data_IF_029973728044
#
_entry.id   IF_029973728044
#
_cell.length_a   1.000
_cell.length_b   1.000
_cell.length_c   1.000
_cell.angle_alpha   90.00
_cell.angle_beta   90.00
_cell.angle_gamma   90.00
#
_symmetry.space_group_name_H-M   'P 1'
#
loop_
_entity.id
_entity.type
_entity.pdbx_description
1 polymer ?
#
# COMPACT_ATOMS: atom_id res chain seq x y z
N UNK A 1 8.73 -22.01 74.71
CA UNK A 1 9.22 -22.89 73.71
C UNK A 1 9.09 -24.10 73.09
N UNK A 2 8.06 -23.73 72.28
CA UNK A 2 7.88 -25.45 71.19
C UNK A 2 7.15 -24.70 69.92
N UNK A 3 7.87 -25.00 68.96
CA UNK A 3 7.66 -24.80 67.80
C UNK A 3 7.05 -25.97 66.94
N UNK A 4 5.81 -25.45 66.72
CA UNK A 4 4.45 -26.49 65.76
C UNK A 4 5.19 -26.32 64.36
N UNK A 5 6.30 -26.87 64.05
CA UNK A 5 6.68 -27.58 62.19
C UNK A 5 5.66 -27.98 62.19
N UNK A 6 4.69 -28.02 61.37
CA UNK A 6 3.51 -28.46 60.33
C UNK A 6 4.57 -28.93 58.96
N UNK A 7 5.01 -30.27 59.95
CA UNK A 7 5.52 -31.44 58.61
C UNK A 7 4.40 -31.35 57.57
N UNK A 8 5.01 -30.77 56.28
CA UNK A 8 4.15 -30.76 54.74
C UNK A 8 5.10 -31.83 53.70
N UNK A 9 4.55 -33.37 54.80
CA UNK A 9 4.76 -34.64 54.44
C UNK A 9 4.56 -35.02 52.80
N UNK A 10 5.46 -35.27 52.27
CA UNK A 10 5.99 -35.71 50.83
C UNK A 10 4.95 -36.64 50.66
N UNK A 11 3.57 -36.61 49.62
CA UNK A 11 2.52 -37.96 49.51
C UNK A 11 3.38 -38.32 48.33
N UNK A 12 3.65 -39.70 48.21
CA UNK A 12 4.10 -40.53 46.90
C UNK A 12 2.55 -40.84 46.36
N UNK A 13 2.95 -40.26 45.22
CA UNK A 13 1.55 -41.15 44.76
C UNK A 13 1.13 -42.67 43.50
N UNK A 14 0.68 -43.35 43.90
CA UNK A 14 0.69 -44.35 43.04
C UNK A 14 0.67 -43.90 41.42
N UNK A 15 1.22 -45.37 40.68
CA UNK A 15 1.50 -45.29 38.95
C UNK A 15 0.35 -44.64 38.45
N UNK A 16 -1.26 -45.40 39.25
CA UNK A 16 -2.70 -45.40 38.59
C UNK A 16 -2.79 -43.50 38.39
N UNK A 17 -2.48 -43.24 39.66
CA UNK A 17 -2.35 -41.83 40.15
C UNK A 17 -1.64 -40.94 38.77
N UNK A 18 -0.11 -41.31 39.25
CA UNK A 18 0.99 -40.89 38.29
C UNK A 18 0.36 -40.57 36.55
N UNK A 19 0.07 -41.57 36.25
CA UNK A 19 -0.29 -41.89 34.99
C UNK A 19 -1.62 -41.65 34.29
N UNK A 20 -2.50 -40.94 35.55
CA UNK A 20 -3.92 -40.24 35.79
C UNK A 20 -3.44 -38.67 34.92
N UNK A 21 -2.70 -38.23 36.42
CA UNK A 21 -2.03 -36.32 35.98
C UNK A 21 -1.80 -36.69 34.68
N UNK A 22 -0.83 -37.59 34.09
CA UNK A 22 0.05 -37.07 33.08
C UNK A 22 -0.83 -36.58 32.33
N UNK A 23 -1.77 -37.86 31.71
CA UNK A 23 -3.29 -37.78 30.99
C UNK A 23 -3.73 -36.33 30.86
N UNK A 24 -3.95 -36.04 32.02
CA UNK A 24 -4.65 -34.77 32.47
C UNK A 24 -4.16 -33.61 31.85
N UNK A 25 -3.00 -33.90 32.16
CA UNK A 25 -1.83 -32.87 31.93
C UNK A 25 -1.53 -32.53 30.39
N UNK A 26 -1.35 -33.64 29.47
CA UNK A 26 -1.42 -33.41 28.51
C UNK A 26 -2.76 -32.84 27.40
N UNK A 27 -4.13 -33.24 27.97
CA UNK A 27 -5.37 -33.14 27.58
C UNK A 27 -5.43 -31.40 27.68
N UNK A 28 -5.33 -30.70 28.98
CA UNK A 28 -4.99 -29.52 29.27
C UNK A 28 -3.76 -28.60 27.86
N UNK A 29 -2.84 -29.04 27.87
CA UNK A 29 -1.84 -28.82 27.31
C UNK A 29 -2.29 -28.46 25.49
N UNK A 30 -2.99 -29.73 25.34
CA UNK A 30 -3.77 -29.84 24.14
C UNK A 30 -4.70 -28.55 23.67
N UNK A 31 -6.02 -28.60 24.48
CA UNK A 31 -6.48 -27.15 24.38
C UNK A 31 -6.23 -26.19 24.30
N UNK A 32 -4.83 -25.67 25.47
CA UNK A 32 -4.01 -24.70 25.57
C UNK A 32 -3.67 -24.15 24.36
N UNK A 33 -3.06 -25.46 23.58
CA UNK A 33 -2.35 -25.41 22.18
C UNK A 33 -2.91 -25.22 21.20
N UNK A 34 -3.83 -25.86 20.69
CA UNK A 34 -5.23 -25.64 19.93
C UNK A 34 -5.45 -24.53 20.08
N UNK A 35 -6.07 -24.33 20.87
CA UNK A 35 -6.56 -22.52 20.74
C UNK A 35 -5.77 -21.61 20.25
N UNK A 36 -4.06 -21.65 21.02
CA UNK A 36 -3.40 -20.62 20.63
C UNK A 36 -3.50 -21.16 18.72
N UNK A 37 -2.98 -22.15 18.03
CA UNK A 37 -3.00 -21.95 16.59
C UNK A 37 -4.18 -22.12 16.06
N UNK A 38 -5.44 -21.74 16.69
CA UNK A 38 -6.27 -21.22 15.55
C UNK A 38 -6.42 -19.60 16.14
N UNK A 39 -6.31 -19.02 16.74
CA UNK A 39 -5.90 -18.03 17.04
C UNK A 39 -4.58 -17.27 15.95
N UNK A 40 -3.77 -18.39 16.16
CA UNK A 40 -2.02 -17.81 15.42
C UNK A 40 -2.72 -18.04 13.69
N UNK A 41 -3.40 -18.88 13.17
CA UNK A 41 -4.05 -19.53 11.77
C UNK A 41 -4.65 -17.98 11.37
N UNK A 42 -5.81 -18.07 12.20
CA UNK A 42 -6.95 -16.90 11.83
C UNK A 42 -5.51 -15.34 11.50
N UNK A 43 -4.94 -14.72 12.43
CA UNK A 43 -4.25 -14.11 12.42
C UNK A 43 -3.33 -14.20 11.22
N UNK A 44 -2.38 -14.80 10.43
CA UNK A 44 -1.95 -15.72 9.46
C UNK A 44 -2.35 -15.50 8.45
N UNK A 45 -3.82 -16.21 8.54
CA UNK A 45 -4.56 -16.04 7.57
C UNK A 45 -5.29 -14.13 7.01
N UNK A 46 -5.05 -13.51 7.99
CA UNK A 46 -5.67 -11.72 8.00
C UNK A 46 -4.38 -11.12 7.31
N UNK A 47 -2.78 -11.60 7.68
CA UNK A 47 -2.09 -10.74 7.41
C UNK A 47 -1.44 -11.21 5.72
N UNK A 48 -1.76 -12.56 5.38
CA UNK A 48 -1.24 -12.87 4.31
C UNK A 48 -2.45 -11.90 3.18
N UNK A 49 -3.75 -11.83 3.60
CA UNK A 49 -5.02 -11.39 3.13
C UNK A 49 -4.31 -9.84 2.87
N UNK A 50 -4.11 -9.17 3.82
CA UNK A 50 -3.92 -7.98 3.87
C UNK A 50 -2.18 -7.84 3.17
N UNK A 51 -1.43 -8.72 2.87
CA UNK A 51 -0.23 -8.39 1.75
C UNK A 51 -0.47 -8.34 0.34
N UNK A 52 -1.41 -9.64 0.48
CA UNK A 52 -1.95 -9.84 -1.19
C UNK A 52 -2.51 -8.24 -1.59
N UNK A 53 -3.79 -7.48 -1.05
CA UNK A 53 -4.28 -6.72 -0.87
C UNK A 53 -3.51 -5.51 -1.64
N UNK A 54 -2.21 -4.89 -0.41
CA UNK A 54 -1.05 -4.01 -0.65
C UNK A 54 -0.78 -4.64 -2.09
N UNK A 55 -0.10 -5.60 -2.33
CA UNK A 55 0.54 -5.89 -3.42
C UNK A 55 -0.47 -5.74 -4.68
N UNK A 56 -1.65 -5.83 -5.00
CA UNK A 56 -2.80 -5.68 -6.06
C UNK A 56 -2.78 -3.77 -5.87
N UNK A 57 -2.87 -3.27 -4.70
CA UNK A 57 -2.91 -2.07 -4.85
C UNK A 57 -1.81 -1.21 -5.45
N UNK A 58 -0.68 -1.84 -5.13
CA UNK A 58 0.38 -1.59 -5.69
C UNK A 58 0.52 -1.46 -7.40
N UNK A 59 0.64 -2.96 -7.43
CA UNK A 59 -0.10 -2.92 -9.13
C UNK A 59 -0.69 -1.66 -9.72
N UNK A 60 -2.06 -2.05 -9.05
CA UNK A 60 -3.11 -0.55 -9.74
C UNK A 60 -2.64 0.86 -9.43
N UNK A 61 -1.71 0.83 -8.53
CA UNK A 61 -1.10 2.89 -8.50
C UNK A 61 0.18 2.65 -9.39
N UNK A 62 0.82 1.55 -9.61
CA UNK A 62 1.82 1.94 -11.07
C UNK A 62 1.07 1.88 -12.10
N UNK A 63 -0.18 1.14 -12.50
CA UNK A 63 -0.87 1.26 -13.81
C UNK A 63 -1.67 2.76 -13.80
N UNK A 64 -1.76 3.30 -12.79
CA UNK A 64 -2.52 4.70 -12.79
C UNK A 64 -1.95 5.77 -12.87
N UNK A 65 -0.36 5.27 -12.60
CA UNK A 65 1.22 6.29 -12.20
C UNK A 65 1.29 6.58 -14.37
N UNK A 66 1.40 5.07 -15.25
CA UNK A 66 1.69 5.55 -16.49
C UNK A 66 0.08 6.09 -17.13
N UNK A 67 -0.72 5.73 -16.99
CA UNK A 67 -2.13 6.50 -17.46
C UNK A 67 -2.54 7.57 -17.49
N UNK A 68 -1.60 8.44 -16.15
CA UNK A 68 -1.56 10.21 -15.64
C UNK A 68 -0.40 10.69 -16.79
N UNK A 69 0.95 9.89 -16.70
CA UNK A 69 1.79 10.54 -17.49
C UNK A 69 1.30 10.31 -18.70
N UNK A 70 0.71 9.37 -19.63
CA UNK A 70 -0.19 9.80 -20.80
C UNK A 70 -0.82 10.62 -20.55
N UNK A 71 -1.95 10.75 -19.94
CA UNK A 71 -3.51 11.60 -20.02
C UNK A 71 -2.64 13.20 -20.12
N UNK A 72 -1.84 13.76 -18.96
CA UNK A 72 -1.02 14.67 -19.00
C UNK A 72 -0.08 15.21 -20.71
N UNK A 73 0.78 14.38 -20.99
CA UNK A 73 1.06 14.44 -22.19
C UNK A 73 0.06 14.71 -23.34
N UNK A 74 -0.90 14.26 -23.43
CA UNK A 74 -2.73 14.10 -24.48
C UNK A 74 -3.15 15.20 -24.32
N UNK A 75 -3.20 15.82 -23.06
CA UNK A 75 -3.64 17.08 -22.80
C UNK A 75 -3.18 18.02 -23.34
N UNK A 76 -1.55 18.40 -22.76
CA UNK A 76 -0.94 19.51 -23.33
C UNK A 76 -0.32 19.13 -25.43
N UNK A 77 -0.89 18.01 -25.92
CA UNK A 77 -0.69 17.82 -27.40
C UNK A 77 -1.80 18.40 -27.89
N UNK A 78 -3.28 18.39 -27.18
CA UNK A 78 -4.01 18.66 -27.77
C UNK A 78 -4.17 20.53 -27.75
N UNK A 79 -3.71 20.77 -26.32
CA UNK A 79 -3.43 22.52 -25.95
C UNK A 79 -2.76 22.78 -26.90
N UNK A 80 -1.47 22.59 -27.61
CA UNK A 80 -0.19 22.64 -28.58
C UNK A 80 -1.40 22.54 -29.95
N UNK A 81 -2.04 21.48 -30.68
CA UNK A 81 -2.85 21.62 -31.65
C UNK A 81 -3.97 22.26 -31.68
N UNK A 82 -4.38 22.71 -31.00
CA UNK A 82 -5.53 23.53 -30.71
C UNK A 82 -5.15 25.06 -31.14
N UNK A 83 -3.92 25.53 -30.63
CA UNK A 83 -3.01 26.75 -30.82
C UNK A 83 -2.33 26.66 -32.05
N UNK A 84 -2.02 25.89 -32.62
CA UNK A 84 -1.54 25.65 -34.01
C UNK A 84 -2.73 25.74 -35.19
N UNK A 85 -3.74 25.05 -35.25
CA UNK A 85 -4.50 24.86 -35.69
C UNK A 85 -5.43 26.60 -35.99
N UNK A 86 -5.49 26.88 -34.40
CA UNK A 86 -6.34 28.71 -34.55
C UNK A 86 -5.59 29.93 -34.51
N UNK A 87 -4.61 29.67 -33.78
CA UNK A 87 -3.93 30.83 -33.18
C UNK A 87 -2.75 31.00 -33.68
N UNK A 88 -1.39 30.06 -34.56
CA UNK A 88 -0.65 30.59 -34.64
C UNK A 88 -0.26 31.09 -36.15
N UNK A 89 -1.40 30.49 -37.21
CA UNK A 89 -1.88 31.14 -38.41
C UNK A 89 -2.43 32.42 -38.61
N UNK A 90 -2.46 33.05 -37.41
CA UNK A 90 -3.05 34.33 -37.59
C UNK A 90 -2.01 35.59 -36.66
N UNK A 91 -0.92 34.82 -36.43
CA UNK A 91 0.02 35.66 -35.35
C UNK A 91 1.24 36.02 -36.30
N UNK A 92 2.29 36.71 -36.19
CA UNK A 92 3.53 36.87 -36.54
C UNK A 92 4.48 36.08 -36.15
N UNK A 93 5.63 35.68 -36.83
CA UNK A 93 6.47 34.84 -36.85
C UNK A 93 7.07 34.76 -35.14
N UNK A 94 7.14 35.83 -34.79
CA UNK A 94 8.03 36.10 -33.24
C UNK A 94 7.19 35.46 -32.29
N UNK A 95 6.22 36.33 -32.02
CA UNK A 95 4.96 35.86 -31.15
C UNK A 95 4.47 34.12 -31.39
N UNK A 96 4.48 33.70 -32.29
CA UNK A 96 4.01 32.28 -32.54
C UNK A 96 4.91 31.24 -31.92
N UNK A 97 6.42 31.56 -32.35
CA UNK A 97 7.65 31.08 -31.75
C UNK A 97 7.81 31.23 -30.07
N UNK A 98 7.13 32.05 -30.01
CA UNK A 98 7.74 31.88 -28.28
C UNK A 98 6.66 31.56 -27.74
N UNK A 99 5.14 31.44 -28.39
CA UNK A 99 4.02 30.65 -27.64
C UNK A 99 4.34 28.87 -27.78
N UNK A 100 5.30 28.59 -29.42
CA UNK A 100 5.97 27.51 -29.18
C UNK A 100 6.45 26.78 -27.98
N UNK A 101 7.71 27.95 -28.10
CA UNK A 101 8.49 27.56 -26.66
C UNK A 101 8.04 27.35 -25.72
N UNK A 102 6.78 28.41 -25.23
CA UNK A 102 6.60 28.25 -23.64
C UNK A 102 5.70 27.20 -23.36
N UNK A 103 5.19 26.52 -24.37
CA UNK A 103 3.92 25.27 -24.32
C UNK A 103 4.94 23.98 -24.45
N UNK A 104 6.40 23.90 -25.06
CA UNK A 104 6.87 23.13 -24.47
C UNK A 104 8.09 23.36 -23.24
N UNK A 105 8.17 24.58 -22.78
CA UNK A 105 8.34 24.34 -21.61
C UNK A 105 7.90 23.90 -20.83
N UNK A 106 6.38 24.09 -20.70
CA UNK A 106 5.20 23.63 -19.39
C UNK A 106 5.14 21.74 -19.62
N UNK A 107 5.31 21.72 -21.24
CA UNK A 107 5.03 19.54 -21.14
C UNK A 107 6.73 19.61 -20.65
N UNK A 108 7.61 19.93 -20.60
CA UNK A 108 8.78 19.40 -20.14
C UNK A 108 9.11 19.73 -18.54
N UNK A 109 7.95 20.26 -17.71
CA UNK A 109 7.76 20.58 -16.45
C UNK A 109 7.21 19.08 -16.09
N UNK A 110 8.07 18.73 -14.84
CA UNK A 110 7.54 17.56 -14.16
C UNK A 110 7.01 18.15 -12.61
N UNK A 111 7.52 19.27 -12.24
CA UNK A 111 7.46 19.44 -10.53
C UNK A 111 5.82 20.13 -10.73
N UNK A 112 4.89 19.68 -9.77
CA UNK A 112 3.81 20.28 -9.88
C UNK A 112 3.64 22.35 -9.66
N UNK A 113 4.68 22.23 -8.83
CA UNK A 113 4.38 23.71 -8.04
C UNK A 113 5.23 24.76 -8.89
N UNK A 114 6.24 23.98 -10.21
CA UNK A 114 6.69 24.75 -10.92
C UNK A 114 6.02 24.70 -12.14
N UNK A 115 5.20 23.79 -12.15
CA UNK A 115 4.19 23.82 -13.96
C UNK A 115 3.25 24.94 -13.71
N UNK A 116 2.63 24.76 -12.45
CA UNK A 116 1.37 25.65 -11.75
C UNK A 116 1.78 27.11 -12.44
N UNK A 117 3.39 27.76 -11.96
CA UNK A 117 3.60 29.12 -11.94
C UNK A 117 3.68 29.78 -13.45
N UNK A 118 4.47 28.43 -14.17
CA UNK A 118 4.57 28.45 -15.92
C UNK A 118 3.31 28.72 -16.48
N UNK A 119 2.25 28.34 -15.83
CA UNK A 119 0.77 27.59 -16.77
C UNK A 119 0.14 29.12 -16.00
N UNK A 120 0.15 29.47 -15.19
CA UNK A 120 -0.49 30.96 -15.23
C UNK A 120 0.42 32.35 -15.70
N UNK A 121 1.59 31.77 -16.22
CA UNK A 121 2.52 32.75 -16.94
C UNK A 121 1.79 32.66 -18.44
N UNK A 122 2.01 31.48 -18.87
CA UNK A 122 1.65 31.06 -19.84
C UNK A 122 0.23 31.79 -20.45
N UNK A 123 -0.87 31.39 -19.29
CA UNK A 123 -2.26 31.55 -19.68
C UNK A 123 -2.34 33.14 -19.82
N UNK A 124 -1.69 34.16 -18.95
CA UNK A 124 -1.82 35.49 -18.78
C UNK A 124 -1.40 36.10 -20.43
N UNK A 125 -0.10 35.28 -20.89
CA UNK A 125 0.33 35.73 -22.06
C UNK A 125 -0.67 35.49 -22.91
N UNK A 126 -1.14 34.19 -22.84
CA UNK A 126 -2.10 33.85 -23.96
C UNK A 126 -3.14 34.76 -24.40
N UNK A 127 -3.79 34.97 -23.09
CA UNK A 127 -5.20 35.82 -23.35
C UNK A 127 -4.63 37.52 -23.63
N UNK A 128 -3.10 38.04 -23.24
CA UNK A 128 -3.24 39.64 -24.11
C UNK A 128 -3.09 38.99 -25.48
N UNK A 129 -2.32 37.99 -26.17
CA UNK A 129 -2.00 37.36 -27.48
C UNK A 129 -3.80 37.21 -28.38
N UNK A 130 -4.37 36.76 -27.81
CA UNK A 130 -5.88 36.43 -27.92
C UNK A 130 -6.57 37.65 -28.20
N UNK A 131 -6.48 38.95 -27.10
CA UNK A 131 -7.03 39.95 -27.16
C UNK A 131 -6.69 40.78 -28.45
N UNK A 132 -4.93 41.25 -28.00
CA UNK A 132 -4.22 41.66 -29.24
C UNK A 132 -4.36 41.19 -30.58
N UNK A 133 -4.62 39.87 -30.95
CA UNK A 133 -5.08 39.55 -32.94
C UNK A 133 -6.18 39.40 -32.73
N UNK A 134 -8.11 40.17 -31.73
CA UNK A 134 -9.15 40.06 -32.08
C UNK A 134 -9.18 38.24 -32.54
N UNK A 135 -8.75 37.36 -31.61
CA UNK A 135 -8.96 35.94 -31.64
C UNK A 135 -10.39 35.69 -30.67
N UNK A 136 -10.89 34.38 -30.54
CA UNK A 136 -12.15 34.08 -29.41
C UNK A 136 -11.77 33.51 -28.68
N UNK A 137 -12.53 34.60 -27.62
CA UNK A 137 -12.60 34.02 -26.17
C UNK A 137 -12.27 32.70 -26.12
N UNK A 138 -13.46 31.82 -26.85
CA UNK A 138 -13.69 30.18 -26.76
C UNK A 138 -12.74 29.41 -26.56
N UNK A 139 -11.96 30.27 -27.77
CA UNK A 139 -10.20 29.51 -27.86
C UNK A 139 -9.38 29.63 -26.18
N UNK A 140 -9.41 30.53 -25.55
CA UNK A 140 -8.69 30.94 -24.18
C UNK A 140 -9.18 29.72 -23.52
N UNK A 141 -10.57 29.92 -23.05
CA UNK A 141 -11.58 28.95 -22.47
C UNK A 141 -11.14 27.09 -22.57
N UNK A 142 -10.74 26.81 -23.91
CA UNK A 142 -10.37 25.46 -24.28
C UNK A 142 -9.11 25.25 -24.11
N UNK A 143 -8.22 26.44 -24.38
CA UNK A 143 -6.82 26.05 -24.43
C UNK A 143 -6.93 25.41 -22.50
N UNK A 144 -7.38 26.68 -21.32
CA UNK A 144 -7.20 26.77 -20.38
C UNK A 144 -7.82 25.52 -20.14
N UNK A 145 -9.26 24.83 -20.39
CA UNK A 145 -9.33 23.72 -19.90
C UNK A 145 -8.63 22.28 -19.96
N UNK A 146 -7.49 22.37 -21.01
CA UNK A 146 -6.87 21.22 -21.82
C UNK A 146 -5.78 21.55 -20.71
N UNK A 147 -4.91 22.76 -20.24
CA UNK A 147 -3.98 23.10 -19.10
C UNK A 147 -4.47 22.25 -17.62
N UNK A 148 -5.70 22.98 -17.69
CA UNK A 148 -6.02 22.30 -15.74
C UNK A 148 -5.97 20.74 -15.97
N UNK A 149 -6.19 20.18 -16.63
CA UNK A 149 -6.49 18.78 -16.76
C UNK A 149 -5.44 18.10 -16.82
N UNK A 150 -4.05 18.44 -17.49
CA UNK A 150 -3.00 18.11 -16.98
C UNK A 150 -2.05 18.23 -16.00
N UNK A 151 -2.68 19.56 -15.42
CA UNK A 151 -2.01 19.95 -13.56
C UNK A 151 -3.18 18.63 -13.49
N UNK A 152 -4.22 18.31 -13.04
CA UNK A 152 -4.98 17.57 -11.90
C UNK A 152 -4.42 16.02 -12.50
N UNK A 153 -3.98 16.07 -13.42
CA UNK A 153 -3.03 15.01 -14.20
C UNK A 153 -2.03 14.98 -13.25
N UNK A 154 -0.83 15.48 -13.02
CA UNK A 154 0.22 15.86 -12.38
C UNK A 154 0.04 16.08 -10.75
N UNK A 155 -0.91 16.57 -10.55
CA UNK A 155 -1.15 16.50 -8.62
C UNK A 155 -1.65 15.03 -8.16
N UNK A 156 -2.34 14.78 -9.66
CA UNK A 156 -2.69 13.24 -9.03
C UNK A 156 -1.30 12.31 -8.92
N UNK A 157 -0.91 12.31 -9.90
CA UNK A 157 0.75 11.84 -9.85
C UNK A 157 1.56 12.26 -8.89
N UNK A 158 1.80 13.11 -8.18
CA UNK A 158 2.32 13.58 -7.44
C UNK A 158 1.83 12.95 -5.95
N UNK A 159 0.85 12.80 -5.98
CA UNK A 159 -0.01 12.28 -4.15
C UNK A 159 0.22 10.43 -4.29
N UNK A 160 0.03 10.32 -6.00
CA UNK A 160 0.68 8.57 -5.81
C UNK A 160 2.34 8.00 -5.52
N UNK A 161 3.55 9.10 -5.67
CA UNK A 161 4.41 9.08 -5.71
C UNK A 161 4.45 9.40 -4.26
N UNK A 162 3.70 10.18 -3.53
CA UNK A 162 3.97 10.29 -2.08
C UNK A 162 3.67 9.24 -1.36
N UNK A 163 1.92 8.30 -1.67
CA UNK A 163 2.14 6.94 -0.45
C UNK A 163 3.04 6.18 -1.18
N UNK A 164 3.37 5.83 -2.01
CA UNK A 164 4.08 5.21 -2.57
C UNK A 164 5.36 5.04 -1.43
N UNK A 165 5.83 5.99 -1.29
CA UNK A 165 7.21 6.12 -0.31
C UNK A 165 6.52 5.53 1.04
N UNK A 166 5.30 6.02 1.28
CA UNK A 166 5.32 5.44 2.51
C UNK A 166 4.65 3.44 3.19
N UNK A 167 4.54 3.28 1.65
CA UNK A 167 4.24 1.75 1.52
C UNK A 167 5.69 1.22 1.25
N UNK A 168 6.55 1.37 1.16
CA UNK A 168 8.08 1.08 0.83
C UNK A 168 8.22 0.61 2.54
N UNK A 169 7.92 1.54 3.08
CA UNK A 169 8.36 1.30 4.92
C UNK A 169 8.27 0.24 5.56
N UNK A 170 6.67 0.50 5.24
CA UNK A 170 5.31 -0.87 5.72
C UNK A 170 5.99 -2.17 5.33
N UNK A 171 6.41 -2.77 4.24
CA UNK A 171 6.31 -3.95 3.65
C UNK A 171 7.82 -5.00 4.59
N UNK A 172 8.62 -4.37 4.69
CA UNK A 172 9.38 -4.76 5.34
C UNK A 172 9.28 -5.39 6.79
N UNK A 173 8.06 -4.50 7.45
CA UNK A 173 7.50 -5.51 8.67
C UNK A 173 6.55 -6.06 8.64
N UNK A 174 5.64 -6.26 7.69
CA UNK A 174 4.71 -6.74 7.19
C UNK A 174 5.04 -8.22 6.41
N UNK A 175 6.53 -8.66 5.85
CA UNK A 175 7.05 -9.59 5.40
C UNK A 175 7.99 -10.72 6.82
N UNK A 176 8.21 -9.73 7.88
CA UNK A 176 9.22 -10.70 8.84
C UNK A 176 8.27 -10.91 9.67
N UNK A 177 7.37 -10.49 9.86
CA UNK A 177 5.75 -10.58 10.66
C UNK A 177 5.47 -12.27 10.31
N UNK A 178 4.93 -12.01 8.89
CA UNK A 178 4.50 -13.61 8.24
C UNK A 178 5.46 -14.92 8.63
N UNK A 179 6.60 -14.49 8.15
CA UNK A 179 7.79 -15.82 8.27
C UNK A 179 7.86 -15.82 9.87
N UNK A 180 7.70 -15.13 10.39
CA UNK A 180 7.61 -15.35 12.32
C UNK A 180 6.45 -16.16 12.23
N UNK A 181 5.52 -15.59 12.28
CA UNK A 181 4.06 -16.20 12.86
C UNK A 181 4.02 -17.51 11.47
N UNK A 182 4.33 -17.90 10.79
CA UNK A 182 4.81 -19.29 9.98
C UNK A 182 5.93 -20.03 10.51
N UNK A 183 6.60 -19.54 10.88
CA UNK A 183 7.51 -20.43 11.67
C UNK A 183 6.47 -21.21 13.04
N UNK A 184 6.27 -20.22 14.17
CA UNK A 184 5.59 -20.65 15.19
C UNK A 184 4.31 -21.23 14.89
N UNK A 185 3.40 -21.14 13.58
CA UNK A 185 2.56 -21.67 13.55
C UNK A 185 2.24 -23.42 13.31
N UNK A 186 4.26 -23.50 12.56
CA UNK A 186 4.64 -25.05 12.26
C UNK A 186 5.16 -25.41 13.03
N UNK A 187 6.30 -24.94 14.70
CA UNK A 187 6.26 -25.22 15.56
C UNK A 187 5.37 -25.78 16.58
N UNK A 188 3.94 -25.22 16.59
CA UNK A 188 2.86 -25.30 17.41
C UNK A 188 1.96 -26.23 16.43
N UNK A 189 2.03 -26.33 15.28
CA UNK A 189 1.43 -27.66 14.56
C UNK A 189 2.00 -28.93 15.15
N UNK A 190 3.27 -29.12 14.69
CA UNK A 190 4.10 -30.38 15.18
C UNK A 190 3.79 -30.56 17.07
N UNK A 191 3.71 -29.10 18.13
CA UNK A 191 4.07 -29.57 19.63
C UNK A 191 2.05 -30.21 19.74
N UNK A 192 1.81 -30.21 18.91
CA UNK A 192 -0.09 -30.68 19.12
C UNK A 192 -0.09 -31.83 18.63
N UNK A 193 0.66 -32.48 17.92
CA UNK A 193 0.71 -33.59 16.74
C UNK A 193 1.39 -34.60 17.72
N UNK A 194 2.78 -34.63 18.40
CA UNK A 194 3.66 -34.68 19.56
C UNK A 194 2.83 -34.89 20.97
N UNK A 195 1.62 -34.03 21.39
CA UNK A 195 1.30 -34.28 22.68
C UNK A 195 -0.11 -35.04 22.08
N UNK A 196 -0.91 -35.46 20.87
CA UNK A 196 -2.12 -36.09 20.79
C UNK A 196 -0.83 -37.83 20.86
N UNK A 197 0.16 -38.00 19.92
CA UNK A 197 0.90 -39.13 20.27
C UNK A 197 1.28 -39.77 21.54
N UNK A 198 1.66 -38.67 22.60
CA UNK A 198 1.98 -39.04 24.13
C UNK A 198 0.87 -39.38 24.59
N UNK A 199 -0.13 -38.46 24.48
CA UNK A 199 -2.25 -38.64 24.97
C UNK A 199 -2.10 -39.86 24.98
N UNK A 200 -2.31 -40.24 23.33
CA UNK A 200 -2.65 -41.48 23.05
C UNK A 200 -1.56 -42.76 23.87
N UNK A 201 -0.50 -42.70 23.76
CA UNK A 201 0.43 -43.48 24.67
C UNK A 201 0.17 -44.00 25.91
N UNK A 202 -0.45 -42.55 27.04
CA UNK A 202 -0.60 -42.26 28.46
C UNK A 202 -1.56 -42.99 28.75
N UNK A 203 -2.77 -42.82 27.74
CA UNK A 203 -4.27 -43.48 27.54
C UNK A 203 -3.97 -44.67 27.89
N UNK A 204 -3.51 -45.17 27.25
CA UNK A 204 -3.21 -47.15 26.39
C UNK A 204 -2.56 -47.70 28.14
N UNK A 205 -1.55 -46.71 28.96
CA UNK A 205 -1.24 -47.65 29.69
C UNK A 205 -2.04 -47.47 30.91
N UNK A 206 -3.39 -46.60 31.27
CA UNK A 206 -4.44 -46.41 32.13
C UNK A 206 -5.13 -47.58 32.89
N UNK A 207 -4.49 -48.62 31.94
CA UNK A 207 -5.90 -50.04 31.79
C UNK A 207 -5.35 -50.56 33.41
#
# INVERSE_FOLDING_TARGET
>A
MNGNIKDVGIRVLTEGELISAVVEKHRRFLEEDRKEFEELSSGLSQIEEDAKNLKNSRIRMAERKEVLKEKRQQFYHQAEALLEKETFPKLDQITANKLKEDIKKLKSQIEPEEEQKLEDSFMENLREIIRTAGLEENLLLQTQARIDEARNSNLELKGIVESEKQFEADDGSKNEEISKSRSQHKWLSNKIKNNEEALIYWEKLKV
#
